data_IF_237662650075
#
_entry.id   IF_237662650075
#
_cell.length_a   1.000
_cell.length_b   1.000
_cell.length_c   1.000
_cell.angle_alpha   90.00
_cell.angle_beta   90.00
_cell.angle_gamma   90.00
#
_symmetry.space_group_name_H-M   'P 1'
#
loop_
_entity.id
_entity.type
_entity.pdbx_description
1 polymer ?
#
# COMPACT_ATOMS: atom_id res chain seq x y z
N UNK A 1 -29.11 -7.13 -13.18
CA UNK A 1 -28.85 -6.41 -14.50
C UNK A 1 -29.37 -5.13 -14.46
N UNK A 2 -28.78 -4.11 -14.11
CA UNK A 2 -29.48 -2.34 -14.49
C UNK A 2 -28.26 -1.57 -14.19
N UNK A 3 -27.26 -1.30 -15.29
CA UNK A 3 -26.44 -0.32 -15.40
C UNK A 3 -26.60 0.84 -15.48
N UNK A 4 -26.52 2.15 -15.31
CA UNK A 4 -26.18 3.34 -16.08
C UNK A 4 -27.14 4.38 -15.75
N UNK A 5 -26.72 5.71 -14.61
CA UNK A 5 -26.23 6.91 -15.12
C UNK A 5 -25.13 7.38 -15.15
N UNK A 6 -24.25 7.44 -16.30
CA UNK A 6 -23.29 8.67 -16.58
C UNK A 6 -23.84 10.20 -17.06
N UNK A 7 -23.47 11.19 -16.18
CA UNK A 7 -24.19 12.76 -16.44
C UNK A 7 -22.87 12.83 -17.02
N UNK A 8 -22.16 13.29 -17.89
CA UNK A 8 -21.39 14.09 -18.59
C UNK A 8 -22.05 15.82 -18.48
N UNK A 9 -20.92 16.51 -18.32
CA UNK A 9 -20.47 17.81 -19.27
C UNK A 9 -21.87 19.13 -18.42
N UNK A 10 -21.29 20.60 -17.80
CA UNK A 10 -20.86 21.29 -19.15
C UNK A 10 -20.13 22.38 -18.28
N UNK A 11 -18.88 22.77 -18.81
CA UNK A 11 -18.51 24.17 -18.54
C UNK A 11 -19.31 25.39 -18.78
N UNK A 12 -19.11 26.27 -17.62
CA UNK A 12 -19.27 27.37 -18.15
C UNK A 12 -18.34 28.69 -17.73
N UNK A 13 -17.46 29.24 -18.45
CA UNK A 13 -16.32 30.42 -17.82
C UNK A 13 -17.04 31.56 -18.31
N UNK A 14 -17.57 32.75 -17.60
CA UNK A 14 -17.57 33.94 -18.27
C UNK A 14 -16.33 34.79 -17.49
N UNK A 15 -16.54 35.47 -18.31
CA UNK A 15 -15.35 37.20 -18.41
C UNK A 15 -16.40 38.44 -17.99
N UNK A 16 -15.44 39.01 -17.52
CA UNK A 16 -15.10 40.64 -17.72
C UNK A 16 -13.65 40.81 -16.62
N UNK A 17 -12.98 41.76 -16.80
CA UNK A 17 -12.87 42.39 -18.31
C UNK A 17 -13.11 43.77 -17.47
N UNK A 18 -12.55 44.64 -16.99
CA UNK A 18 -12.34 46.43 -16.37
C UNK A 18 -10.97 46.57 -16.76
N UNK A 19 -10.03 47.10 -17.99
CA UNK A 19 -8.78 47.70 -18.11
C UNK A 19 -9.61 49.11 -17.89
N UNK A 20 -8.53 49.70 -17.10
CA UNK A 20 -8.40 51.07 -16.59
C UNK A 20 -6.50 51.19 -16.61
N UNK A 21 -5.94 51.18 -17.91
CA UNK A 21 -4.22 51.94 -17.65
C UNK A 21 -5.10 53.37 -17.80
N UNK A 22 -4.24 53.95 -16.51
CA UNK A 22 -3.98 55.72 -16.21
C UNK A 22 -2.83 55.73 -14.83
N UNK A 23 -1.53 56.21 -16.01
CA UNK A 23 -0.26 56.65 -15.02
C UNK A 23 -0.37 57.66 -14.49
N UNK A 24 0.12 57.54 -13.25
CA UNK A 24 0.06 58.60 -11.93
C UNK A 24 0.54 58.36 -10.93
N UNK A 25 2.18 58.84 -10.99
CA UNK A 25 3.10 58.85 -9.40
C UNK A 25 1.80 59.39 -8.23
N UNK A 26 2.38 58.79 -7.31
CA UNK A 26 1.97 59.13 -6.02
C UNK A 26 2.71 58.30 -4.84
N UNK A 27 3.28 57.85 -4.03
CA UNK A 27 3.75 56.89 -3.10
C UNK A 27 3.65 57.78 -1.90
N UNK A 28 2.24 57.54 -1.14
CA UNK A 28 2.73 57.58 0.55
C UNK A 28 1.61 56.56 1.19
N UNK A 29 2.32 56.02 2.18
CA UNK A 29 1.59 55.61 3.54
C UNK A 29 0.61 55.26 3.41
N UNK A 30 -0.22 53.70 3.42
CA UNK A 30 -1.10 53.14 3.82
C UNK A 30 -0.36 51.99 4.37
N UNK A 31 -0.32 51.24 5.64
CA UNK A 31 0.29 50.54 5.77
C UNK A 31 -1.61 50.25 6.43
N UNK A 32 -2.05 48.76 5.77
CA UNK A 32 -2.86 48.45 6.29
C UNK A 32 -2.48 46.52 6.32
N UNK A 33 -1.95 45.96 7.71
CA UNK A 33 -1.08 44.74 7.57
C UNK A 33 -1.79 43.40 7.30
N UNK A 34 -2.12 43.07 6.08
CA UNK A 34 -2.56 41.75 5.63
C UNK A 34 -0.67 40.56 5.87
N UNK A 35 -0.52 40.25 6.63
CA UNK A 35 0.23 39.18 7.23
C UNK A 35 0.25 38.03 6.23
N UNK A 36 0.90 38.51 5.22
CA UNK A 36 0.97 37.08 4.04
C UNK A 36 2.89 36.53 5.09
N UNK A 37 2.10 35.78 6.15
CA UNK A 37 2.96 34.91 6.72
C UNK A 37 2.92 33.47 5.57
N UNK A 38 4.26 33.86 4.54
CA UNK A 38 4.60 32.83 3.81
C UNK A 38 5.46 32.04 4.60
N UNK A 39 4.52 30.77 4.79
CA UNK A 39 5.23 29.48 5.65
C UNK A 39 5.91 28.65 4.08
N UNK A 40 6.80 29.16 4.00
CA UNK A 40 8.01 28.59 3.68
C UNK A 40 8.01 27.31 4.42
N UNK A 41 7.73 26.22 3.30
CA UNK A 41 7.79 24.78 3.24
C UNK A 41 9.34 24.75 3.27
N UNK A 42 10.45 24.98 4.27
CA UNK A 42 11.76 24.19 3.38
C UNK A 42 11.20 23.07 3.79
N UNK A 43 11.15 22.26 2.43
CA UNK A 43 11.39 21.05 1.98
C UNK A 43 12.90 20.66 2.57
N UNK A 44 13.28 20.28 3.86
CA UNK A 44 14.56 18.94 4.45
C UNK A 44 14.46 18.15 3.17
N UNK A 45 15.90 18.14 2.71
CA UNK A 45 16.10 17.33 1.67
C UNK A 45 16.25 15.57 2.21
N UNK A 46 15.31 14.99 1.68
CA UNK A 46 15.34 13.46 2.22
C UNK A 46 16.29 13.01 2.67
N UNK A 47 16.52 12.60 4.15
CA UNK A 47 17.75 12.37 4.64
C UNK A 47 17.72 10.66 3.82
N UNK A 48 18.47 9.73 3.38
CA UNK A 48 19.11 8.86 2.81
C UNK A 48 18.14 7.86 3.84
N UNK A 49 17.05 6.47 3.44
CA UNK A 49 16.82 5.68 4.80
C UNK A 49 17.91 5.39 5.49
N UNK A 50 17.27 5.54 6.67
CA UNK A 50 18.67 5.18 7.68
C UNK A 50 18.11 3.47 7.43
N UNK A 51 19.46 2.74 9.03
CA UNK A 51 19.29 1.52 8.78
C UNK A 51 17.69 0.40 9.15
N UNK A 52 17.45 1.15 10.25
CA UNK A 52 16.30 1.35 10.91
C UNK A 52 14.51 0.88 10.02
N UNK A 53 14.47 1.88 9.32
CA UNK A 53 13.61 1.86 7.39
C UNK A 53 13.57 0.18 6.70
N UNK A 54 14.63 -0.29 6.99
CA UNK A 54 15.20 -1.32 6.28
C UNK A 54 14.09 -2.82 6.69
N UNK A 55 13.21 -3.03 5.81
CA UNK A 55 12.84 -4.66 6.66
C UNK A 55 13.70 -5.70 6.77
N UNK A 56 14.09 -6.67 6.72
CA UNK A 56 14.42 -7.84 7.08
C UNK A 56 13.75 -8.91 6.18
N UNK A 57 14.58 -10.04 5.69
CA UNK A 57 13.83 -10.83 4.85
C UNK A 57 12.62 -11.77 5.13
N UNK A 58 12.25 -11.93 6.55
CA UNK A 58 11.19 -12.43 7.23
C UNK A 58 10.11 -11.34 7.41
N UNK A 59 10.51 -10.51 7.53
CA UNK A 59 9.21 -9.16 7.72
C UNK A 59 9.02 -8.70 5.90
N UNK A 60 9.78 -8.71 5.37
CA UNK A 60 9.82 -8.58 3.80
C UNK A 60 7.93 -9.62 3.22
N UNK A 61 8.67 -10.68 3.52
CA UNK A 61 7.93 -11.55 3.28
C UNK A 61 6.45 -12.16 3.66
N UNK A 62 5.83 -10.94 4.74
CA UNK A 62 4.62 -10.94 4.97
C UNK A 62 3.88 -10.21 4.37
N UNK A 63 4.29 -9.12 3.32
CA UNK A 63 3.22 -8.94 2.45
C UNK A 63 3.08 -9.56 1.27
N UNK A 64 3.69 -9.83 0.10
CA UNK A 64 3.15 -10.73 -0.25
C UNK A 64 2.12 -12.01 -0.13
N UNK A 65 2.50 -12.66 1.22
CA UNK A 65 1.49 -13.56 1.67
C UNK A 65 0.27 -13.34 1.99
N UNK A 66 0.29 -11.83 2.92
CA UNK A 66 -0.93 -11.18 2.78
C UNK A 66 -1.86 -10.60 1.27
N UNK A 67 -1.23 -9.90 0.79
CA UNK A 67 -1.75 -9.36 -0.30
C UNK A 67 -2.50 -10.94 -1.25
N UNK A 68 -1.22 -12.11 -1.63
CA UNK A 68 -1.84 -13.44 -2.39
C UNK A 68 -3.31 -13.90 -1.82
N UNK A 69 -3.19 -14.00 -0.29
CA UNK A 69 -4.10 -14.19 0.14
C UNK A 69 -5.21 -13.59 0.53
N UNK A 70 -5.37 -12.38 0.61
CA UNK A 70 -6.40 -11.31 0.48
C UNK A 70 -6.96 -11.31 -1.15
N UNK A 71 -6.01 -11.35 -1.75
CA UNK A 71 -6.90 -11.50 -3.37
C UNK A 71 -7.58 -12.87 -3.86
N UNK A 72 -6.78 -14.09 -2.81
CA UNK A 72 -7.14 -15.41 -3.21
C UNK A 72 -6.56 -16.16 -4.57
N UNK A 73 -5.49 -15.38 -4.38
CA UNK A 73 -4.47 -16.57 -5.61
C UNK A 73 -3.67 -16.93 -4.53
N UNK A 74 -3.93 -18.30 -4.79
CA UNK A 74 -3.31 -19.62 -4.37
C UNK A 74 -2.50 -19.82 -4.83
N UNK A 75 -1.87 -19.87 -6.44
CA UNK A 75 -0.86 -19.95 -7.20
C UNK A 75 0.45 -18.98 -6.53
N UNK A 76 -0.21 -18.23 -6.88
CA UNK A 76 0.89 -16.94 -5.73
C UNK A 76 1.15 -17.23 -4.24
N UNK A 77 -0.13 -17.51 -3.38
CA UNK A 77 0.48 -17.54 -2.23
C UNK A 77 1.05 -18.81 -2.07
N UNK A 78 1.26 -19.91 -2.68
CA UNK A 78 1.97 -20.64 -2.39
C UNK A 78 2.91 -20.83 -2.77
N UNK A 79 3.97 -19.63 -3.55
CA UNK A 79 4.74 -19.46 -3.78
C UNK A 79 5.45 -18.59 -2.82
N UNK A 80 5.10 -17.07 -2.65
CA UNK A 80 5.04 -16.47 -0.87
C UNK A 80 5.31 -17.17 -0.02
N UNK A 81 4.63 -18.51 0.33
CA UNK A 81 4.60 -19.00 1.79
C UNK A 81 5.50 -19.78 1.52
N UNK A 82 6.19 -20.31 0.81
CA UNK A 82 7.69 -21.07 0.61
C UNK A 82 8.47 -20.32 0.37
N UNK A 83 8.70 -19.26 0.09
CA UNK A 83 9.81 -17.87 0.01
C UNK A 83 9.65 -17.67 1.57
N UNK A 84 8.77 -17.25 1.80
CA UNK A 84 8.38 -16.95 3.50
C UNK A 84 9.04 -17.95 4.16
N UNK A 85 8.97 -19.34 4.46
CA UNK A 85 9.39 -20.24 5.28
C UNK A 85 10.79 -20.75 4.80
N UNK A 86 11.34 -20.48 3.87
CA UNK A 86 12.99 -20.33 3.52
C UNK A 86 13.83 -18.95 3.84
N UNK A 87 12.95 -17.74 4.14
CA UNK A 87 13.58 -16.44 4.78
C UNK A 87 13.48 -16.99 6.14
N UNK A 88 13.32 -17.92 6.76
CA UNK A 88 13.52 -18.45 8.20
C UNK A 88 12.07 -17.64 8.80
N UNK A 89 11.12 -17.64 8.08
CA UNK A 89 9.78 -17.42 9.07
C UNK A 89 8.99 -18.53 9.04
N UNK A 90 8.32 -18.49 10.43
CA UNK A 90 8.29 -19.83 11.43
C UNK A 90 6.77 -20.17 10.85
N UNK A 91 6.00 -21.34 10.94
CA UNK A 91 4.99 -21.67 10.18
C UNK A 91 3.75 -21.55 11.22
N UNK A 92 4.13 -20.26 12.48
CA UNK A 92 3.36 -19.67 13.49
C UNK A 92 2.96 -18.35 13.17
N UNK A 93 4.31 -17.64 12.50
CA UNK A 93 3.92 -16.69 12.10
C UNK A 93 3.11 -16.37 10.40
N UNK A 94 3.42 -17.24 9.76
CA UNK A 94 2.61 -17.50 8.34
C UNK A 94 1.33 -18.17 8.99
N UNK A 95 0.52 -18.74 9.85
CA UNK A 95 -0.64 -19.01 10.36
C UNK A 95 -1.53 -17.64 11.21
N UNK A 96 -0.43 -16.57 11.78
CA UNK A 96 -0.77 -15.73 12.44
C UNK A 96 -1.47 -14.70 11.53
N UNK A 97 -0.59 -14.25 10.11
CA UNK A 97 -0.94 -13.54 9.14
C UNK A 97 -2.25 -13.97 8.66
N UNK A 98 -2.66 -15.02 8.58
CA UNK A 98 -3.57 -15.95 7.84
C UNK A 98 -4.70 -15.75 8.54
N UNK A 99 -4.59 -16.10 10.27
CA UNK A 99 -5.73 -15.98 10.96
C UNK A 99 -6.13 -14.25 11.23
N UNK A 100 -5.20 -13.23 10.91
CA UNK A 100 -5.49 -12.06 11.22
C UNK A 100 -6.10 -11.73 9.58
N UNK A 101 -5.82 -12.21 9.24
CA UNK A 101 -6.67 -11.74 7.44
C UNK A 101 -7.84 -11.97 7.40
N UNK A 102 -8.52 -12.47 8.15
CA UNK A 102 -10.31 -13.41 8.54
C UNK A 102 -10.96 -11.70 8.98
N UNK A 103 -10.05 -10.91 10.03
CA UNK A 103 -10.87 -9.54 10.30
C UNK A 103 -10.87 -8.64 9.05
N UNK A 104 -10.19 -8.39 8.00
CA UNK A 104 -9.88 -7.86 7.02
C UNK A 104 -10.32 -8.44 5.55
N UNK A 105 -10.62 -10.05 5.37
CA UNK A 105 -10.73 -9.99 4.07
C UNK A 105 -12.04 -11.61 4.12
N UNK A 106 -12.55 -11.54 5.44
CA UNK A 106 -13.35 -12.62 5.89
C UNK A 106 -12.89 -14.00 5.87
N UNK A 107 -13.90 -14.90 6.23
CA UNK A 107 -13.61 -16.51 6.47
C UNK A 107 -13.60 -17.10 4.80
N UNK A 108 -13.85 -16.69 3.74
CA UNK A 108 -13.62 -17.88 2.67
C UNK A 108 -12.42 -17.49 2.90
N UNK A 109 -11.64 -16.55 2.66
CA UNK A 109 -10.13 -16.23 2.25
C UNK A 109 -9.35 -16.37 3.39
N UNK A 110 -9.56 -16.18 4.61
CA UNK A 110 -8.63 -16.56 5.15
C UNK A 110 -8.40 -18.18 5.36
N UNK A 111 -9.37 -19.32 5.38
CA UNK A 111 -9.81 -20.65 5.51
C UNK A 111 -8.88 -20.85 4.34
N UNK A 112 -9.29 -20.20 3.12
CA UNK A 112 -8.74 -21.06 1.79
C UNK A 112 -7.21 -20.92 1.53
N UNK A 113 -6.92 -20.12 2.70
CA UNK A 113 -5.06 -19.58 2.75
C UNK A 113 -4.58 -20.47 4.05
N UNK A 114 -5.24 -20.46 4.87
CA UNK A 114 -4.77 -21.79 5.82
C UNK A 114 -4.63 -23.07 5.19
N UNK A 115 -5.58 -23.32 4.70
CA UNK A 115 -5.06 -24.37 4.00
C UNK A 115 -4.51 -24.71 2.61
N UNK A 116 -4.08 -24.10 2.05
CA UNK A 116 -2.83 -23.81 1.19
C UNK A 116 -1.39 -23.61 2.08
N UNK A 117 -1.32 -22.96 3.20
CA UNK A 117 -0.32 -23.37 4.18
C UNK A 117 -0.06 -24.86 4.74
N UNK A 118 -1.16 -25.47 5.13
CA UNK A 118 -1.46 -27.17 5.06
C UNK A 118 -0.20 -27.77 4.09
N UNK A 119 -1.12 -27.75 2.73
CA UNK A 119 -0.25 -28.13 1.10
C UNK A 119 1.30 -28.06 1.28
N UNK A 120 1.54 -26.58 1.33
CA UNK A 120 3.00 -26.44 1.67
C UNK A 120 4.01 -27.29 2.41
N UNK A 121 3.50 -27.29 3.53
CA UNK A 121 4.12 -28.32 4.72
C UNK A 121 3.88 -29.60 4.73
N UNK A 122 2.98 -30.01 3.77
CA UNK A 122 3.19 -31.28 3.66
C UNK A 122 3.74 -31.68 2.52
N UNK A 123 3.69 -31.03 1.52
CA UNK A 123 4.61 -31.04 0.43
C UNK A 123 5.90 -30.93 0.27
N UNK A 124 6.57 -30.20 1.95
CA UNK A 124 8.08 -30.41 2.32
C UNK A 124 8.33 -31.21 3.26
N UNK A 125 7.13 -31.49 3.97
CA UNK A 125 7.44 -32.90 4.50
C UNK A 125 7.77 -34.14 3.63
N UNK A 126 7.17 -34.22 2.44
CA UNK A 126 7.43 -35.52 1.68
C UNK A 126 9.05 -35.50 1.27
N UNK A 127 9.24 -34.01 0.79
CA UNK A 127 10.55 -33.98 0.00
C UNK A 127 11.28 -33.56 1.21
N UNK A 128 11.30 -33.67 2.50
CA UNK A 128 12.64 -34.59 3.33
C UNK A 128 12.20 -36.28 3.75
N UNK A 129 11.56 -36.38 3.30
CA UNK A 129 11.35 -38.29 3.61
C UNK A 129 11.61 -38.57 2.79
N UNK A 130 11.71 -38.20 1.28
CA UNK A 130 11.96 -38.56 0.44
C UNK A 130 13.61 -38.56 -0.20
N UNK A 131 13.86 -37.96 0.47
CA UNK A 131 16.07 -37.36 0.78
C UNK A 131 16.67 -37.97 1.80
N UNK A 132 15.51 -38.61 2.97
CA UNK A 132 16.01 -39.49 4.19
C UNK A 132 16.12 -40.89 3.34
N UNK A 133 15.27 -41.01 2.05
CA UNK A 133 15.23 -42.29 1.88
C UNK A 133 15.96 -43.20 0.73
N UNK A 134 16.57 -42.05 0.19
CA UNK A 134 17.39 -42.56 -1.15
C UNK A 134 18.94 -42.20 -0.47
#
# INVERSE_FOLDING_TARGET
>A
MSNTTRAKLRKARLRAGALAVALGLVTTLSQTADAQETRQITQSPASAPSASETLNARQQAIVPIAAFAAAGNMAKLNAALNQGLDAGMTVSDAREILVQLYAYAGFPRSLNALGELMKVLEARKQRKRSFLRA
#
